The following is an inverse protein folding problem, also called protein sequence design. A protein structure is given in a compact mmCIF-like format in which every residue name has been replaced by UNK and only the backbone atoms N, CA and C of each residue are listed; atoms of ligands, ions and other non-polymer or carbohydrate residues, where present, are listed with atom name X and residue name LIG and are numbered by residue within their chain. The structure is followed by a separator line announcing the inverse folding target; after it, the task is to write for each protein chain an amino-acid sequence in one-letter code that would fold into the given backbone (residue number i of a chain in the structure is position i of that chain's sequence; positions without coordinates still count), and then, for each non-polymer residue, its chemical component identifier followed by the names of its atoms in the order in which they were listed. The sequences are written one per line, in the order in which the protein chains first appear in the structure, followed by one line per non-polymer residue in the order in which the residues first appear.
data_IF_872835859270
#
_entry.id   IF_872835859270
#
_cell.length_a   1.000
_cell.length_b   1.000
_cell.length_c   1.000
_cell.angle_alpha   90.00
_cell.angle_beta   90.00
_cell.angle_gamma   90.00
#
_symmetry.space_group_name_H-M   'P 1'
#
loop_
_entity.id
_entity.type
_entity.pdbx_description
1 polymer ?
#
# COMPACT_ATOMS: atom_id res chain seq x y z
N UNK A 1 -28.16 13.78 38.95
CA UNK A 1 -26.27 13.44 38.70
C UNK A 1 -25.86 11.94 38.67
N UNK A 2 -25.88 11.11 39.07
CA UNK A 2 -25.54 9.52 39.23
C UNK A 2 -26.38 8.91 37.67
N UNK A 3 -27.69 9.22 37.50
CA UNK A 3 -27.90 8.70 36.28
C UNK A 3 -27.51 9.39 34.61
N UNK A 4 -27.12 10.66 34.90
CA UNK A 4 -26.72 11.79 34.28
C UNK A 4 -25.09 10.88 33.50
N UNK A 5 -24.20 10.52 34.33
CA UNK A 5 -23.06 9.97 33.92
C UNK A 5 -23.07 8.94 33.78
N UNK A 6 -24.11 8.01 34.10
CA UNK A 6 -24.00 6.99 33.64
C UNK A 6 -24.45 6.53 31.91
N UNK A 7 -25.78 7.98 31.57
CA UNK A 7 -26.45 7.91 30.13
C UNK A 7 -25.06 8.07 29.44
N UNK A 8 -23.92 9.40 29.70
CA UNK A 8 -22.69 9.96 29.44
C UNK A 8 -21.61 8.59 28.77
N UNK A 9 -21.01 8.08 30.34
CA UNK A 9 -20.46 6.61 29.52
C UNK A 9 -20.79 5.95 28.74
N UNK A 10 -22.37 5.36 28.73
CA UNK A 10 -22.58 4.55 27.82
C UNK A 10 -22.69 5.38 26.30
N UNK A 11 -22.98 6.40 26.22
CA UNK A 11 -22.87 7.43 24.93
C UNK A 11 -21.34 7.35 24.28
N UNK A 12 -19.75 7.62 25.48
CA UNK A 12 -18.91 7.59 25.03
C UNK A 12 -18.60 6.28 24.56
N UNK A 13 -18.53 4.81 25.16
CA UNK A 13 -18.31 3.64 24.55
C UNK A 13 -19.15 3.31 22.80
N UNK A 14 -19.91 4.09 23.01
CA UNK A 14 -20.95 3.75 21.77
C UNK A 14 -20.11 4.77 20.46
N UNK A 15 -19.72 5.43 20.92
CA UNK A 15 -18.61 6.56 19.80
C UNK A 15 -17.60 5.70 19.66
N UNK A 16 -16.73 5.20 20.41
CA UNK A 16 -15.47 4.60 20.16
C UNK A 16 -15.93 3.16 19.32
N UNK A 17 -17.05 2.54 19.57
CA UNK A 17 -17.17 1.29 18.96
C UNK A 17 -17.40 1.91 17.48
N UNK A 18 -17.93 3.12 17.48
CA UNK A 18 -18.53 3.22 15.85
C UNK A 18 -17.37 4.20 14.82
N UNK A 19 -16.57 4.76 15.91
CA UNK A 19 -15.35 5.21 15.38
C UNK A 19 -14.52 4.23 14.87
N UNK A 20 -14.21 2.91 15.63
CA UNK A 20 -13.60 1.78 15.09
C UNK A 20 -14.14 0.81 14.14
N UNK A 21 -15.50 0.91 14.10
CA UNK A 21 -15.98 0.19 12.94
C UNK A 21 -15.58 1.28 11.79
N UNK A 22 -16.39 2.19 11.39
CA UNK A 22 -15.43 3.46 10.65
C UNK A 22 -13.97 2.99 9.86
N UNK A 23 -13.05 3.78 11.25
CA UNK A 23 -11.77 3.47 10.53
C UNK A 23 -11.22 2.09 10.24
N UNK A 24 -11.30 0.44 10.89
CA UNK A 24 -11.79 -0.35 10.36
C UNK A 24 -12.29 -0.81 9.17
N UNK A 25 -13.09 -0.04 8.77
CA UNK A 25 -13.74 -0.23 7.34
C UNK A 25 -13.37 0.39 6.44
N UNK A 26 -12.80 1.67 6.55
CA UNK A 26 -12.16 2.67 5.58
C UNK A 26 -10.84 1.58 5.34
N UNK A 27 -10.27 1.07 6.57
CA UNK A 27 -8.51 0.33 6.03
C UNK A 27 -8.76 -1.24 5.53
N UNK A 28 -10.10 -1.57 5.33
CA UNK A 28 -10.42 -2.65 4.57
C UNK A 28 -10.71 -2.43 3.36
N UNK A 29 -11.12 -1.74 2.88
CA UNK A 29 -11.53 -0.95 1.30
C UNK A 29 -10.12 -0.25 1.30
N UNK A 30 -9.44 -0.05 1.41
CA UNK A 30 -8.10 0.47 1.16
C UNK A 30 -6.97 -1.24 1.16
N UNK A 31 -7.01 -1.92 1.88
CA UNK A 31 -6.15 -3.19 1.45
C UNK A 31 -7.27 -4.14 0.24
N UNK A 32 -8.26 -4.01 0.55
CA UNK A 32 -9.04 -4.46 -0.38
C UNK A 32 -8.98 -3.45 -1.64
N UNK A 33 -8.86 -2.60 -2.36
CA UNK A 33 -8.42 -2.08 -3.57
C UNK A 33 -6.72 -2.64 -3.84
N UNK A 34 -5.82 -2.40 -2.87
CA UNK A 34 -4.20 -3.05 -3.10
C UNK A 34 -4.31 -4.11 -3.29
N UNK A 35 -4.94 -5.80 -2.81
CA UNK A 35 -4.58 -6.54 -3.07
C UNK A 35 -5.42 -6.95 -4.50
N UNK A 36 -6.76 -6.36 -5.17
CA UNK A 36 -7.14 -6.49 -5.98
C UNK A 36 -5.77 -5.45 -7.42
N UNK A 37 -5.48 -4.40 -7.34
CA UNK A 37 -4.68 -3.87 -7.31
C UNK A 37 -3.53 -4.67 -8.27
N UNK A 38 -2.52 -5.63 -7.10
CA UNK A 38 -1.64 -6.96 -7.39
C UNK A 38 -2.38 -8.13 -8.30
N UNK A 39 -4.00 -8.19 -8.49
CA UNK A 39 -4.22 -9.21 -8.70
C UNK A 39 -4.78 -8.99 -10.53
N UNK A 40 -4.87 -8.06 -10.20
CA UNK A 40 -5.47 -7.30 -11.80
C UNK A 40 -3.80 -6.72 -12.38
N UNK A 41 -3.34 -6.37 -12.12
CA UNK A 41 -1.85 -5.80 -12.29
C UNK A 41 -1.61 -4.44 -12.99
N UNK A 42 -2.84 -4.19 -12.19
CA UNK A 42 -3.33 -2.45 -12.59
C UNK A 42 -2.43 -0.86 -11.44
N UNK A 43 -1.59 -0.59 -12.30
CA UNK A 43 -0.99 0.81 -11.71
C UNK A 43 -2.06 1.79 -11.30
N UNK A 44 -3.13 1.86 -11.99
CA UNK A 44 -4.21 2.95 -11.62
C UNK A 44 -4.38 2.55 -10.32
N UNK A 45 -4.80 1.25 -9.67
CA UNK A 45 -5.22 0.57 -8.84
C UNK A 45 -4.61 1.12 -8.02
N UNK A 46 -3.50 0.99 -7.93
CA UNK A 46 -1.84 1.08 -6.76
C UNK A 46 -1.82 2.74 -6.42
N UNK A 47 -2.37 3.74 -7.44
CA UNK A 47 -2.25 5.49 -7.46
C UNK A 47 -3.44 5.51 -6.69
N UNK A 48 -4.87 4.89 -7.11
CA UNK A 48 -5.81 4.87 -6.35
C UNK A 48 -5.81 4.50 -4.57
N UNK A 49 -5.03 3.30 -4.20
CA UNK A 49 -5.12 2.96 -3.35
C UNK A 49 -3.99 3.98 -2.21
N UNK A 50 -3.12 4.27 -2.67
CA UNK A 50 -2.03 5.45 -2.58
C UNK A 50 -2.64 6.81 -2.27
N UNK A 51 -3.71 7.10 -3.25
CA UNK A 51 -4.62 8.58 -2.99
C UNK A 51 -5.48 8.15 -1.69
N UNK A 52 -6.20 6.95 -1.83
CA UNK A 52 -7.18 6.52 -0.64
C UNK A 52 -6.79 6.76 0.97
N UNK A 53 -5.17 5.94 0.76
CA UNK A 53 -4.51 5.80 2.29
C UNK A 53 -4.10 7.51 2.01
N UNK A 54 -3.48 7.96 1.68
CA UNK A 54 -3.14 9.74 1.90
C UNK A 54 -4.53 10.02 2.34
N UNK A 55 -5.31 10.55 1.81
CA UNK A 55 -6.88 11.02 2.38
C UNK A 55 -7.35 10.32 3.84
N UNK A 56 -6.92 9.21 3.79
CA UNK A 56 -7.05 8.23 5.49
C UNK A 56 -5.90 8.74 6.07
N UNK A 57 -5.16 9.26 6.02
CA UNK A 57 -4.10 8.98 7.03
C UNK A 57 -4.27 10.95 6.93
N UNK A 58 -4.55 11.79 6.24
CA UNK A 58 -5.11 12.86 6.56
C UNK A 58 -6.11 13.11 7.58
N UNK A 59 -7.21 12.43 7.17
CA UNK A 59 -8.73 13.01 7.71
C UNK A 59 -8.55 12.17 9.49
N UNK A 60 -7.68 11.11 9.16
CA UNK A 60 -8.30 10.34 10.90
C UNK A 60 -6.93 10.23 11.74
N UNK A 61 -5.77 11.13 11.06
CA UNK A 61 -4.53 11.06 12.36
C UNK A 61 -4.10 9.68 12.68
N UNK A 62 -3.93 8.55 11.57
CA UNK A 62 -4.27 7.05 13.09
C UNK A 62 -2.75 6.68 13.51
N UNK A 63 -1.76 7.86 13.32
CA UNK A 63 -0.64 7.68 14.53
C UNK A 63 -1.13 8.36 16.06
N UNK A 64 -2.18 8.98 15.91
CA UNK A 64 -2.51 9.07 17.35
C UNK A 64 -3.30 7.89 17.77
N UNK A 65 -3.73 6.91 17.16
CA UNK A 65 -4.25 5.61 17.90
C UNK A 65 -3.59 4.80 18.07
N UNK A 66 -1.93 5.17 18.29
CA UNK A 66 -0.84 4.45 18.54
C UNK A 66 -0.60 4.69 19.98
N UNK A 67 -1.59 5.86 20.66
CA UNK A 67 -0.85 6.64 21.82
C UNK A 67 -2.39 7.45 22.07
N UNK A 68 -3.53 6.51 21.95
CA UNK A 68 -5.20 7.08 22.30
C UNK A 68 -5.62 7.93 23.01
N UNK A 69 -4.61 7.93 24.22
CA UNK A 69 -5.06 8.30 25.46
C UNK A 69 -3.80 8.78 26.49
N UNK A 70 -3.96 9.79 27.30
CA UNK A 70 -2.82 10.02 28.47
C UNK A 70 -2.60 8.94 29.26
N UNK A 71 -1.11 8.87 29.79
CA UNK A 71 -1.07 7.57 30.80
C UNK A 71 -1.69 7.54 32.03
N UNK A 72 -2.58 8.60 32.00
CA UNK A 72 -2.93 9.32 33.89
C UNK A 72 -4.60 8.46 33.54
N UNK A 73 -4.67 8.38 32.13
CA UNK A 73 -6.53 8.29 31.90
C UNK A 73 -6.36 6.16 32.02
N UNK A 74 -5.29 5.67 31.90
CA UNK A 74 -5.34 4.42 32.03
C UNK A 74 -5.82 3.70 33.36
N UNK A 75 -5.49 4.31 34.45
CA UNK A 75 -6.58 4.27 35.26
C UNK A 75 -7.83 3.64 35.44
N UNK A 76 -8.62 3.78 34.64
CA UNK A 76 -10.18 3.36 34.26
C UNK A 76 -9.83 2.14 33.22
N UNK A 77 -10.55 1.20 34.06
CA UNK A 77 -10.86 -0.15 33.17
C UNK A 77 -11.26 -0.02 31.51
N UNK A 78 -11.74 0.52 31.80
CA UNK A 78 -12.69 0.81 30.32
C UNK A 78 -11.98 1.45 29.45
N UNK A 79 -10.90 2.62 29.68
CA UNK A 79 -10.33 3.35 28.74
C UNK A 79 -9.26 2.17 28.42
N UNK A 80 -8.54 1.77 29.34
CA UNK A 80 -7.92 0.30 29.02
C UNK A 80 -7.88 -0.43 27.75
N UNK A 81 -9.59 -0.62 28.08
CA UNK A 81 -10.01 -1.93 26.90
C UNK A 81 -10.11 -1.09 25.41
N UNK A 82 -10.64 0.28 25.84
CA UNK A 82 -10.98 0.97 24.33
C UNK A 82 -9.16 1.41 23.89
N UNK A 83 -8.41 1.44 24.74
CA UNK A 83 -7.27 1.63 23.68
C UNK A 83 -6.62 1.07 23.16
N UNK A 84 -6.82 -0.71 23.65
CA UNK A 84 -6.38 -1.82 22.95
C UNK A 84 -6.73 -1.76 22.09
N UNK A 85 -8.18 -1.35 21.56
CA UNK A 85 -8.65 -1.70 20.17
C UNK A 85 -8.47 -0.73 19.01
N UNK A 86 -8.01 0.56 19.69
CA UNK A 86 -7.63 1.78 19.18
C UNK A 86 -5.97 1.23 18.47
N UNK A 87 -5.01 0.91 19.63
CA UNK A 87 -3.73 0.68 19.35
C UNK A 87 -3.64 -0.94 18.07
N UNK A 88 -4.70 -1.62 18.11
CA UNK A 88 -4.92 -2.79 17.22
C UNK A 88 -5.10 -1.65 15.99
N UNK A 89 -6.15 -0.97 15.42
CA UNK A 89 -6.25 -0.26 14.32
C UNK A 89 -5.22 0.37 13.79
N UNK A 90 -4.52 0.98 14.57
CA UNK A 90 -3.08 1.37 14.62
C UNK A 90 -2.23 0.78 13.94
N UNK A 91 -1.79 -0.88 14.09
CA UNK A 91 -1.42 -1.58 13.90
C UNK A 91 -1.72 -1.87 12.68
N UNK A 92 -2.93 -2.19 12.58
CA UNK A 92 -3.88 -2.56 11.05
C UNK A 92 -3.33 -1.68 10.25
N UNK A 93 -3.35 -0.25 10.21
CA UNK A 93 -3.04 1.26 9.37
C UNK A 93 -2.03 0.70 8.77
N UNK A 94 -0.58 0.82 10.30
CA UNK A 94 0.66 -0.12 9.72
C UNK A 94 1.09 -0.95 8.28
N UNK A 95 0.57 -2.14 8.80
CA UNK A 95 0.37 -3.08 8.12
C UNK A 95 -0.67 -2.51 6.54
N UNK A 96 -1.61 -1.98 6.42
CA UNK A 96 -2.24 -1.39 5.32
C UNK A 96 -0.99 -0.91 4.65
N UNK A 97 -0.43 -0.11 5.20
CA UNK A 97 0.69 0.85 4.45
C UNK A 97 1.41 0.07 3.98
N UNK A 98 2.09 -1.31 4.76
CA UNK A 98 2.74 -2.03 3.75
C UNK A 98 2.75 -2.63 2.60
N UNK A 99 1.42 -3.10 2.86
CA UNK A 99 0.47 -4.08 1.52
C UNK A 99 0.54 -2.96 0.61
N UNK A 100 0.39 -1.39 0.49
CA UNK A 100 0.07 -0.45 -0.51
C UNK A 100 1.44 -0.30 -1.05
N UNK A 101 2.31 -0.40 -0.07
CA UNK A 101 3.75 -0.30 -0.80
C UNK A 101 4.08 -1.34 -1.34
N UNK A 102 4.40 -2.76 -0.97
CA UNK A 102 4.18 -4.10 -1.56
C UNK A 102 3.86 -4.04 -2.47
N UNK A 103 2.33 -4.08 -3.16
CA UNK A 103 1.42 -3.79 -4.43
C UNK A 103 2.42 -2.62 -5.20
N UNK A 104 2.85 -1.56 -5.09
CA UNK A 104 3.93 -0.65 -5.61
C UNK A 104 5.00 -1.30 -6.19
N UNK A 105 5.60 -2.00 -5.52
CA UNK A 105 6.81 -2.84 -5.97
C UNK A 105 6.46 -3.85 -6.90
N UNK A 106 6.28 -4.61 -6.69
CA UNK A 106 5.53 -5.82 -7.45
C UNK A 106 4.87 -5.27 -8.81
N UNK A 107 3.99 -4.00 -9.10
CA UNK A 107 3.56 -4.10 -10.18
C UNK A 107 4.77 -3.03 -10.81
N UNK A 108 5.57 -2.22 -10.30
CA UNK A 108 6.60 -2.08 -10.89
C UNK A 108 7.93 -2.42 -11.50
N UNK A 109 8.31 -4.12 -10.74
CA UNK A 109 8.89 -4.38 -10.75
C UNK A 109 8.60 -5.92 -12.28
N UNK A 110 7.59 -5.91 -11.92
CA UNK A 110 7.03 -7.06 -13.23
C UNK A 110 6.92 -6.15 -13.89
N UNK A 111 6.09 -5.03 -14.46
CA UNK A 111 6.34 -3.86 -15.33
C UNK A 111 7.40 -3.94 -16.03
N UNK A 112 8.59 -3.27 -15.44
CA UNK A 112 9.79 -2.98 -15.56
C UNK A 112 10.34 -4.85 -16.45
N UNK A 113 10.14 -5.57 -15.98
CA UNK A 113 10.68 -6.52 -16.32
C UNK A 113 9.59 -7.72 -17.99
N UNK A 114 8.19 -6.68 -18.13
CA UNK A 114 7.59 -6.93 -19.06
C UNK A 114 7.99 -6.78 -20.15
N UNK A 115 8.53 -5.16 -20.13
CA UNK A 115 9.09 -4.11 -20.86
C UNK A 115 10.28 -4.13 -22.00
N UNK A 116 11.49 -6.11 -20.97
CA UNK A 116 12.46 -6.14 -21.64
C UNK A 116 12.39 -7.66 -22.38
N UNK A 117 11.75 -7.84 -22.99
CA UNK A 117 11.79 -9.07 -23.76
C UNK A 117 12.54 -8.94 -25.18
N UNK A 118 12.71 -7.76 -25.75
CA UNK A 118 13.39 -7.69 -27.21
C UNK A 118 14.91 -6.85 -27.61
N UNK A 119 15.52 -6.66 -26.09
CA UNK A 119 16.68 -6.05 -26.66
C UNK A 119 18.11 -7.19 -26.84
N UNK A 120 17.57 -8.10 -26.31
CA UNK A 120 18.41 -9.51 -27.08
C UNK A 120 18.56 -10.21 -28.53
N UNK A 121 17.54 -9.09 -29.25
CA UNK A 121 17.70 -9.92 -30.74
C UNK A 121 18.26 -9.29 -31.73
N UNK A 122 18.92 -8.02 -31.43
CA UNK A 122 19.36 -7.36 -33.01
C UNK A 122 20.98 -6.69 -32.12
N UNK A 123 21.73 -7.98 -32.38
CA UNK A 123 22.83 -7.96 -32.52
C UNK A 123 22.83 -8.41 -34.29
N UNK A 124 23.14 -7.13 -34.95
CA UNK A 124 23.28 -7.36 -36.27
C UNK A 124 24.77 -7.92 -36.56
N UNK A 125 24.85 -9.29 -37.18
CA UNK A 125 25.80 -10.14 -37.65
C UNK A 125 26.45 -9.03 -38.88
N UNK A 126 27.65 -8.64 -38.10
CA UNK A 126 28.31 -7.67 -38.94
C UNK A 126 29.22 -8.14 -39.79
N UNK A 127 29.60 -9.30 -39.54
CA UNK A 127 30.94 -9.90 -39.72
C UNK A 127 30.77 -11.07 -41.51
N UNK A 128 30.10 -11.34 -42.16
CA UNK A 128 29.42 -12.14 -43.02
C UNK A 128 29.68 -11.69 -44.23
N UNK A 129 29.37 -10.17 -44.44
CA UNK A 129 29.61 -9.10 -46.13
C UNK A 129 31.20 -8.58 -45.86
N UNK A 130 32.07 -8.83 -45.50
CA UNK A 130 33.32 -8.57 -45.42
C UNK A 130 34.53 -9.04 -46.22
N UNK A 131 34.15 -10.94 -46.25
CA UNK A 131 34.69 -11.34 -46.76
C UNK A 131 34.35 -11.87 -48.53
N UNK A 132 33.63 -11.17 -48.80
CA UNK A 132 33.16 -11.57 -50.63
C UNK A 132 33.64 -10.44 -51.19
N UNK A 133 34.07 -9.20 -50.76
CA UNK A 133 34.35 -8.36 -51.69
C UNK A 133 36.27 -8.27 -51.81
N UNK A 134 36.69 -9.43 -51.43
CA UNK A 134 38.38 -9.31 -51.62
C UNK A 134 39.29 -10.37 -51.91
N UNK A 135 38.04 -11.24 -53.05
CA UNK A 135 38.75 -12.17 -53.70
C UNK A 135 38.08 -11.97 -55.30
N UNK A 136 38.10 -11.32 -55.74
CA UNK A 136 37.75 -10.81 -57.04
C UNK A 136 38.70 -10.05 -57.94
N UNK A 137 40.14 -9.47 -57.26
CA UNK A 137 40.77 -8.72 -58.10
C UNK A 137 42.34 -8.78 -58.24
N UNK A 138 43.00 -9.94 -58.86
CA UNK A 138 44.06 -10.35 -58.94
C UNK A 138 43.80 -11.35 -60.05
N UNK A 139 43.76 -10.63 -61.67
CA UNK A 139 43.80 -11.90 -62.56
C UNK A 139 43.74 -10.84 -64.19
N UNK A 140 45.11 -10.40 -64.53
CA UNK A 140 45.76 -9.79 -65.63
C UNK A 140 46.32 -8.87 -65.50
N UNK A 141 47.90 -9.53 -65.79
CA UNK A 141 49.26 -8.96 -66.59
C UNK A 141 50.17 -10.19 -66.80
#
# INVERSE_FOLDING_TARGET
MAADLLAAAGLAEAAWVIEAIIVGGALAVIALVSVLGVVIRSLVLGWIAIVLLGCFTCLFSPWLLLAPFSPEDYQDPDVFSAAADFQFLGGCWIATTLLVIAMLVVTHVRNYRAARPNQRRCVPDHDENSKRHSSQQTGDF
#
